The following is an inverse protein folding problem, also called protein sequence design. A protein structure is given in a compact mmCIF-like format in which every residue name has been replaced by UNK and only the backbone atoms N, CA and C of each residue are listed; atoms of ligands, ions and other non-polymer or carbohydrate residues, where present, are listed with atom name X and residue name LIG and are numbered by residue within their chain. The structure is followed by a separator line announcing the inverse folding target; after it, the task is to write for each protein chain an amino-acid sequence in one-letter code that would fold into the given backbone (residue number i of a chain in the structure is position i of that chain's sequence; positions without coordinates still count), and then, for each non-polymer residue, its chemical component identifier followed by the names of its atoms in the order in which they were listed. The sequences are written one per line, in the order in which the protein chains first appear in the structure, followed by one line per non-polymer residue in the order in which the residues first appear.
data_IF_842311268379
#
_entry.id   IF_842311268379
#
_cell.length_a   1.000
_cell.length_b   1.000
_cell.length_c   1.000
_cell.angle_alpha   90.00
_cell.angle_beta   90.00
_cell.angle_gamma   90.00
#
_symmetry.space_group_name_H-M   'P 1'
#
loop_
_entity.id
_entity.type
_entity.pdbx_description
1 polymer ?
#
# COMPACT_ATOMS: atom_id res chain seq x y z
N UNK A 1 -13.18 12.81 2.54
CA UNK A 1 -13.51 11.70 3.64
C UNK A 1 -14.05 10.70 2.68
N UNK A 2 -13.55 9.21 2.14
CA UNK A 2 -13.78 8.46 1.93
C UNK A 2 -15.07 7.81 2.37
N UNK A 3 -16.28 7.94 2.03
CA UNK A 3 -17.52 7.25 2.60
C UNK A 3 -17.63 5.78 2.71
N UNK A 4 -16.56 5.12 3.45
CA UNK A 4 -16.74 3.36 3.70
C UNK A 4 -18.05 2.74 4.04
N UNK A 5 -19.23 3.45 3.16
CA UNK A 5 -20.56 2.40 3.28
C UNK A 5 -21.12 1.85 2.17
N UNK A 6 -20.66 2.34 0.66
CA UNK A 6 -20.81 2.36 -0.80
C UNK A 6 -19.89 1.38 -0.96
N UNK A 7 -19.98 0.23 -1.93
CA UNK A 7 -18.96 -0.68 -2.36
C UNK A 7 -18.38 -0.46 -3.99
N UNK A 8 -19.05 0.92 -4.38
CA UNK A 8 -18.06 1.69 -5.51
C UNK A 8 -17.98 2.88 -5.19
N UNK A 9 -17.17 3.00 -3.96
CA UNK A 9 -16.77 4.64 -3.58
C UNK A 9 -15.13 4.86 -4.74
N UNK A 10 -14.93 3.57 -5.08
CA UNK A 10 -13.57 3.25 -5.84
C UNK A 10 -13.31 2.92 -7.33
N UNK A 11 -15.08 2.48 -7.81
CA UNK A 11 -14.82 1.99 -9.27
C UNK A 11 -14.69 3.68 -9.90
N UNK A 12 -13.91 3.21 -11.38
CA UNK A 12 -14.23 4.03 -12.19
C UNK A 12 -14.60 3.22 -12.94
N UNK A 13 -15.75 4.51 -14.02
CA UNK A 13 -16.44 3.66 -14.93
C UNK A 13 -15.98 3.12 -16.39
N UNK A 14 -14.62 3.03 -16.74
CA UNK A 14 -13.62 2.43 -17.25
C UNK A 14 -12.64 1.71 -16.83
N UNK A 15 -12.18 0.69 -17.40
CA UNK A 15 -10.60 0.36 -17.32
C UNK A 15 -9.62 0.85 -17.26
N UNK A 16 -8.39 0.85 -16.69
CA UNK A 16 -7.15 1.62 -16.76
C UNK A 16 -6.29 1.43 -18.03
N UNK A 17 -5.58 2.32 -19.15
CA UNK A 17 -4.94 1.83 -19.58
C UNK A 17 -3.82 0.85 -19.34
N UNK A 18 -2.58 0.33 -20.49
CA UNK A 18 -1.85 0.17 -19.29
C UNK A 18 -0.70 1.42 -18.88
N UNK A 19 -0.63 2.21 -19.61
CA UNK A 19 0.23 3.46 -18.56
C UNK A 19 -0.49 3.83 -17.30
N UNK A 20 -1.73 4.07 -17.63
CA UNK A 20 -2.53 4.49 -16.49
C UNK A 20 -2.39 3.53 -15.00
N UNK A 21 -2.32 1.93 -15.06
CA UNK A 21 -2.19 0.65 -14.48
C UNK A 21 -0.82 0.95 -13.76
N UNK A 22 0.10 1.26 -14.66
CA UNK A 22 1.73 1.45 -14.51
C UNK A 22 1.75 2.60 -12.99
N UNK A 23 0.92 3.59 -13.38
CA UNK A 23 0.81 4.93 -12.48
C UNK A 23 -0.31 4.05 -10.70
N UNK A 24 -0.95 3.64 -10.87
CA UNK A 24 -2.00 2.76 -10.27
C UNK A 24 -0.82 2.02 -8.95
N UNK A 25 0.00 1.21 -9.77
CA UNK A 25 0.57 0.53 -8.61
C UNK A 25 2.02 1.52 -8.36
N UNK A 26 2.24 2.24 -9.37
CA UNK A 26 3.43 3.50 -8.11
C UNK A 26 2.38 3.95 -6.69
N UNK A 27 1.09 4.28 -7.11
CA UNK A 27 0.47 4.74 -5.99
C UNK A 27 0.33 3.60 -4.90
N UNK A 28 -0.25 2.97 -5.46
CA UNK A 28 -0.42 1.80 -4.37
C UNK A 28 0.80 1.15 -3.38
N UNK A 29 2.62 1.23 -4.27
CA UNK A 29 3.58 1.31 -3.39
C UNK A 29 3.80 2.28 -2.90
N UNK A 30 3.50 3.42 -3.28
CA UNK A 30 3.74 4.67 -2.02
C UNK A 30 2.80 4.47 -0.92
N UNK A 31 1.14 4.16 -1.36
CA UNK A 31 0.68 3.67 0.13
C UNK A 31 1.17 2.70 0.73
N UNK A 32 1.92 2.13 0.58
CA UNK A 32 2.62 0.77 1.77
C UNK A 32 3.99 1.34 1.82
N UNK A 33 4.40 2.38 1.04
CA UNK A 33 5.39 3.04 1.63
C UNK A 33 5.12 3.73 3.04
N UNK A 34 4.17 4.52 2.89
CA UNK A 34 2.97 5.16 4.00
C UNK A 34 2.52 4.47 5.26
N UNK A 35 2.28 3.39 4.85
CA UNK A 35 2.16 2.15 5.74
C UNK A 35 3.02 1.93 6.93
N UNK A 36 4.55 1.52 6.03
CA UNK A 36 5.26 1.29 7.12
C UNK A 36 6.07 2.43 7.38
N UNK A 37 6.17 3.50 7.24
CA UNK A 37 6.09 4.70 7.82
C UNK A 37 5.58 5.11 9.25
N UNK A 38 3.92 4.98 8.43
CA UNK A 38 3.24 5.20 9.83
C UNK A 38 3.64 3.58 10.99
N UNK A 39 3.07 3.17 10.58
CA UNK A 39 3.72 1.76 11.35
C UNK A 39 4.70 2.02 12.74
N UNK A 40 5.50 1.52 11.85
CA UNK A 40 7.16 2.14 12.28
C UNK A 40 7.27 3.65 13.37
N UNK A 41 6.68 4.64 12.80
CA UNK A 41 6.76 6.15 13.85
C UNK A 41 6.23 5.54 15.27
N UNK A 42 4.60 4.88 14.91
CA UNK A 42 3.67 4.74 16.15
C UNK A 42 4.74 3.76 16.90
N UNK A 43 5.36 2.70 16.60
CA UNK A 43 6.00 1.94 17.29
C UNK A 43 7.13 2.15 17.89
N UNK A 44 7.48 3.35 17.51
CA UNK A 44 8.72 4.23 18.11
C UNK A 44 8.47 5.02 18.99
N UNK A 45 7.26 5.21 19.37
CA UNK A 45 6.45 6.57 19.64
C UNK A 45 5.30 5.92 21.00
N UNK A 46 5.56 4.47 21.06
CA UNK A 46 4.57 3.84 21.91
C UNK A 46 5.61 3.14 23.03
N UNK A 47 5.26 2.63 24.50
CA UNK A 47 5.91 1.98 25.49
C UNK A 47 5.28 0.74 25.54
N UNK A 48 3.92 0.65 25.11
CA UNK A 48 3.77 -0.75 25.04
C UNK A 48 3.95 -1.79 24.23
N UNK A 49 4.78 -2.94 24.69
CA UNK A 49 5.42 -4.09 24.09
C UNK A 49 4.69 -4.41 23.05
N UNK A 50 3.69 -4.58 23.19
CA UNK A 50 2.74 -5.63 22.71
C UNK A 50 2.26 -5.01 21.83
N UNK A 51 1.91 -3.87 21.37
CA UNK A 51 1.74 -2.92 20.53
C UNK A 51 2.35 -2.86 19.40
N UNK A 52 4.23 -2.81 19.99
CA UNK A 52 5.40 -2.27 19.17
C UNK A 52 5.62 -3.56 18.34
N UNK A 53 5.31 -4.71 19.01
CA UNK A 53 4.96 -5.58 18.49
C UNK A 53 4.05 -6.54 16.73
N UNK A 54 3.19 -5.87 17.21
CA UNK A 54 2.08 -5.90 16.46
C UNK A 54 1.86 -4.82 14.64
N UNK A 55 3.25 -3.20 15.75
CA UNK A 55 3.22 -2.75 14.42
C UNK A 55 4.43 -3.08 13.84
N UNK A 56 5.34 -3.42 14.53
CA UNK A 56 6.73 -3.69 12.87
C UNK A 56 6.01 -4.98 12.35
N UNK A 57 5.31 -6.18 13.20
CA UNK A 57 4.64 -7.16 12.42
C UNK A 57 4.02 -7.07 11.07
N UNK A 58 3.18 -6.09 11.14
CA UNK A 58 2.33 -5.41 10.05
C UNK A 58 3.13 -4.16 9.40
N UNK A 59 4.31 -3.65 9.32
CA UNK A 59 5.44 -2.86 8.66
C UNK A 59 5.99 -3.95 7.99
N UNK A 60 6.31 -5.05 8.38
CA UNK A 60 7.12 -6.59 7.85
C UNK A 60 6.09 -6.66 6.97
N UNK A 61 4.82 -7.26 6.62
CA UNK A 61 3.81 -7.72 5.65
C UNK A 61 3.66 -6.29 4.52
N UNK A 62 3.68 -5.46 4.87
CA UNK A 62 3.78 -4.05 3.90
C UNK A 62 4.59 -4.39 3.23
N UNK A 63 6.16 -4.38 3.89
CA UNK A 63 7.38 -4.62 2.65
C UNK A 63 7.19 -5.70 2.27
N UNK A 64 6.22 -6.66 2.19
CA UNK A 64 5.85 -7.92 1.34
C UNK A 64 5.54 -7.35 0.00
N UNK A 65 4.01 -6.52 0.03
CA UNK A 65 3.55 -5.91 -0.02
C UNK A 65 4.19 -4.77 -1.45
N UNK A 66 5.12 -4.38 -0.91
CA UNK A 66 6.16 -3.66 -1.93
C UNK A 66 6.34 -4.18 -2.87
N UNK A 67 7.19 -5.28 -2.49
CA UNK A 67 7.70 -6.18 -2.93
C UNK A 67 7.16 -6.89 -4.20
N UNK A 68 5.73 -7.10 -4.24
CA UNK A 68 5.08 -8.06 -5.25
C UNK A 68 4.35 -7.13 -5.84
N UNK A 69 4.04 -5.91 -5.38
CA UNK A 69 3.73 -4.26 -6.33
C UNK A 69 4.92 -4.58 -7.45
N UNK A 70 5.83 -4.23 -7.09
CA UNK A 70 7.61 -4.08 -7.59
C UNK A 70 7.46 -4.63 -8.79
N UNK A 71 7.22 -6.91 -8.57
CA UNK A 71 7.27 -7.31 -9.31
C UNK A 71 6.59 -7.58 -10.57
N UNK A 72 5.08 -6.74 -9.97
CA UNK A 72 3.72 -7.06 -11.39
C UNK A 72 4.33 -5.70 -12.14
N UNK A 73 4.85 -4.87 -11.46
CA UNK A 73 4.96 -3.23 -12.39
C UNK A 73 6.56 -4.00 -13.80
N UNK A 74 7.11 -4.43 -12.79
CA UNK A 74 8.53 -4.88 -13.98
C UNK A 74 7.93 -6.01 -14.65
N UNK A 75 6.86 -6.99 -14.82
CA UNK A 75 6.18 -7.44 -15.33
C UNK A 75 5.57 -6.87 -16.40
N UNK A 76 5.22 -5.47 -16.24
CA UNK A 76 4.61 -4.82 -17.73
C UNK A 76 5.29 -3.53 -18.05
N UNK A 77 6.24 -3.88 -18.80
CA UNK A 77 7.44 -2.90 -19.41
C UNK A 77 7.10 -2.24 -20.44
N UNK A 78 6.26 -0.75 -20.31
CA UNK A 78 5.82 0.02 -21.13
C UNK A 78 6.49 -0.30 -22.66
N UNK A 79 5.64 -0.56 -23.46
CA UNK A 79 6.80 -1.01 -24.64
C UNK A 79 7.32 0.54 -25.76
#
# INVERSE_FOLDING_TARGET
MVMLGDPFVANVPRQLSAEELLQALRVDMAGELEAIIGYEAHAMATSDERVKEVLYHIADEERQHVGELQQQRCAHPVR
#
